data_IF_615021351867
#
_entry.id   IF_615021351867
#
_cell.length_a   1.000
_cell.length_b   1.000
_cell.length_c   1.000
_cell.angle_alpha   90.00
_cell.angle_beta   90.00
_cell.angle_gamma   90.00
#
_symmetry.space_group_name_H-M   'P 1'
#
loop_
_entity.id
_entity.type
_entity.pdbx_description
1 polymer ?
#
# COMPACT_ATOMS: atom_id res chain seq x y z
N UNK A 1 -8.55 37.04 39.94
CA UNK A 1 -7.71 37.83 38.66
C UNK A 1 -6.58 36.55 38.69
N UNK A 2 -6.30 35.52 39.97
CA UNK A 2 -4.98 34.86 39.86
C UNK A 2 -4.92 33.48 39.40
N UNK A 3 -6.80 32.95 38.99
CA UNK A 3 -7.09 31.81 38.09
C UNK A 3 -7.36 32.38 36.75
N UNK A 4 -7.19 32.91 36.00
CA UNK A 4 -7.62 33.71 34.81
C UNK A 4 -5.63 33.68 34.60
N UNK A 5 -4.81 34.35 35.02
CA UNK A 5 -3.30 34.35 34.83
C UNK A 5 -3.00 33.14 34.55
N UNK A 6 -3.17 32.11 35.41
CA UNK A 6 -3.39 30.48 35.45
C UNK A 6 -3.51 29.71 34.47
N UNK A 7 -4.39 29.56 34.05
CA UNK A 7 -5.39 29.73 32.21
C UNK A 7 -4.24 30.09 31.21
N UNK A 8 -4.66 31.23 31.74
CA UNK A 8 -4.07 31.80 30.45
C UNK A 8 -2.21 31.33 29.99
N UNK A 9 -1.13 31.27 30.96
CA UNK A 9 0.16 30.61 31.15
C UNK A 9 -0.20 29.40 30.67
N UNK A 10 -0.92 28.17 31.43
CA UNK A 10 -1.16 27.15 31.28
C UNK A 10 -1.27 27.07 29.30
N UNK A 11 -2.51 27.86 28.96
CA UNK A 11 -2.98 27.47 27.33
C UNK A 11 -1.97 28.28 26.50
N UNK A 12 -0.64 29.14 27.72
CA UNK A 12 0.32 29.52 25.91
C UNK A 12 1.57 28.63 26.39
N UNK A 13 1.71 27.78 27.54
CA UNK A 13 2.54 26.44 27.77
C UNK A 13 2.23 25.34 26.67
N UNK A 14 0.86 25.40 26.84
CA UNK A 14 0.62 24.45 26.04
C UNK A 14 0.19 24.62 24.45
N UNK A 15 -0.14 25.70 23.88
CA UNK A 15 -0.21 25.91 22.47
C UNK A 15 1.63 26.26 22.02
N UNK A 16 2.50 26.89 22.64
CA UNK A 16 3.96 26.50 22.71
C UNK A 16 4.36 25.39 22.33
N UNK A 17 3.65 24.07 23.29
CA UNK A 17 4.22 22.73 23.34
C UNK A 17 3.89 22.00 22.09
N UNK A 18 2.62 22.58 21.35
CA UNK A 18 1.79 21.48 20.39
C UNK A 18 2.68 22.45 19.13
N UNK A 19 3.33 23.78 18.95
CA UNK A 19 3.59 24.51 17.66
C UNK A 19 5.17 24.14 17.51
N UNK A 20 5.82 23.33 19.23
CA UNK A 20 7.17 22.99 19.11
C UNK A 20 7.16 21.45 18.37
N UNK A 21 6.20 20.37 18.89
CA UNK A 21 6.29 19.44 18.63
C UNK A 21 5.85 19.11 16.90
N UNK A 22 4.88 19.96 16.87
CA UNK A 22 4.97 20.34 15.52
C UNK A 22 6.26 20.70 14.21
N UNK A 23 6.88 21.34 14.85
CA UNK A 23 7.97 22.31 14.22
C UNK A 23 9.04 20.76 13.73
N UNK A 24 9.42 20.48 14.58
CA UNK A 24 10.36 19.25 15.01
C UNK A 24 9.66 17.92 14.23
N UNK A 25 8.21 17.58 14.04
CA UNK A 25 7.78 16.61 12.89
C UNK A 25 7.99 17.18 11.60
N UNK A 26 7.95 18.53 11.53
CA UNK A 26 8.02 19.22 10.02
C UNK A 26 9.77 18.98 9.96
N UNK A 27 10.19 18.92 10.29
CA UNK A 27 12.03 19.15 10.35
C UNK A 27 12.01 17.95 10.21
N UNK A 28 11.64 16.64 10.99
CA UNK A 28 12.31 15.28 10.72
C UNK A 28 11.82 14.97 9.68
N UNK A 29 10.31 15.07 9.36
CA UNK A 29 10.12 15.00 7.59
C UNK A 29 10.81 15.28 6.47
N UNK A 30 11.04 16.73 6.74
CA UNK A 30 11.68 17.66 5.57
C UNK A 30 13.42 16.98 5.40
N UNK A 31 13.89 16.67 6.96
CA UNK A 31 15.29 16.04 7.11
C UNK A 31 15.25 14.31 6.59
N UNK A 32 14.44 13.21 6.73
CA UNK A 32 14.34 12.24 6.16
C UNK A 32 14.33 12.38 4.76
N UNK A 33 13.52 13.21 3.89
CA UNK A 33 13.06 13.17 2.39
C UNK A 33 14.39 13.58 1.85
N UNK A 34 15.37 14.39 2.57
CA UNK A 34 17.11 15.24 2.30
C UNK A 34 17.67 13.58 1.98
N UNK A 35 17.37 13.01 3.08
CA UNK A 35 18.51 12.08 3.18
C UNK A 35 18.30 11.06 2.30
N UNK A 36 17.18 10.71 2.01
CA UNK A 36 16.71 9.69 0.92
C UNK A 36 16.83 10.48 -0.57
N UNK A 37 16.70 11.64 -0.58
CA UNK A 37 17.07 12.00 -2.16
C UNK A 37 18.45 12.53 -2.07
N UNK A 38 19.77 12.69 -1.22
CA UNK A 38 21.25 12.40 -1.17
C UNK A 38 21.44 10.76 -1.40
N UNK A 39 20.38 9.65 -0.71
CA UNK A 39 21.16 8.33 -1.25
C UNK A 39 20.85 7.95 -2.59
N UNK A 40 19.58 8.30 -2.95
CA UNK A 40 19.00 8.35 -4.52
C UNK A 40 19.73 8.45 -5.38
N UNK A 41 20.37 10.06 -4.87
CA UNK A 41 21.17 10.61 -6.09
C UNK A 41 22.81 9.97 -6.46
N UNK A 42 23.17 9.43 -4.96
CA UNK A 42 24.56 8.98 -4.61
C UNK A 42 24.66 7.59 -5.28
N UNK A 43 23.63 6.78 -5.06
CA UNK A 43 23.59 5.67 -5.72
C UNK A 43 23.25 5.01 -7.20
N UNK A 44 22.87 6.14 -7.90
CA UNK A 44 22.44 6.15 -9.09
C UNK A 44 24.06 6.35 -10.28
N UNK A 45 24.04 5.22 -11.11
CA UNK A 45 25.09 4.80 -11.63
C UNK A 45 26.09 4.17 -11.25
N UNK A 46 25.78 3.59 -10.08
CA UNK A 46 26.36 2.32 -9.05
C UNK A 46 26.04 1.57 -9.26
N UNK A 47 26.80 0.04 -8.94
CA UNK A 47 26.64 -0.87 -8.46
C UNK A 47 25.79 -1.41 -7.08
N UNK A 48 24.54 -1.94 -7.75
CA UNK A 48 23.54 -1.70 -6.16
C UNK A 48 24.02 -2.34 -5.09
N UNK A 49 23.67 -1.85 -3.65
CA UNK A 49 24.31 -2.25 -2.68
C UNK A 49 23.04 -3.03 -1.71
N UNK A 50 22.29 -4.10 -2.89
CA UNK A 50 20.22 -4.24 -2.33
C UNK A 50 20.54 -5.35 -1.36
N UNK A 51 20.36 -5.69 0.33
CA UNK A 51 20.12 -6.70 0.79
C UNK A 51 18.97 -7.66 0.46
N UNK A 52 18.53 -8.05 0.08
CA UNK A 52 16.88 -8.40 0.17
C UNK A 52 16.72 -9.62 1.06
N UNK A 53 15.91 -9.47 2.29
CA UNK A 53 15.87 -10.56 2.86
C UNK A 53 14.79 -11.60 2.23
N UNK A 54 15.56 -13.06 2.45
CA UNK A 54 15.31 -14.23 2.17
C UNK A 54 13.83 -14.57 1.76
N UNK A 55 12.63 -13.76 2.95
CA UNK A 55 11.28 -13.88 2.76
C UNK A 55 11.64 -12.96 1.59
N UNK A 56 11.73 -11.92 0.95
CA UNK A 56 11.32 -11.26 0.20
C UNK A 56 11.82 -11.93 -1.10
N UNK A 57 12.93 -12.00 -1.36
CA UNK A 57 14.00 -12.81 -2.98
C UNK A 57 12.47 -14.15 -3.23
N UNK A 58 11.97 -14.49 -2.15
CA UNK A 58 11.13 -15.66 -2.58
C UNK A 58 9.84 -15.70 -3.14
N UNK A 59 9.43 -13.73 -2.96
CA UNK A 59 8.11 -13.08 -3.42
C UNK A 59 8.83 -12.49 -5.13
N UNK A 60 10.23 -12.41 -5.42
CA UNK A 60 10.38 -11.55 -6.76
C UNK A 60 9.49 -12.39 -7.74
N UNK A 61 9.40 -13.87 -8.01
CA UNK A 61 9.11 -14.10 -9.08
C UNK A 61 7.68 -14.31 -9.06
N UNK A 62 7.03 -13.74 -8.49
CA UNK A 62 5.09 -13.01 -8.69
C UNK A 62 5.00 -12.76 -9.78
N UNK A 63 5.39 -11.54 -10.27
CA UNK A 63 4.79 -11.38 -11.36
C UNK A 63 4.95 -12.46 -12.27
N UNK A 64 5.97 -12.45 -12.44
CA UNK A 64 6.39 -13.39 -13.55
C UNK A 64 5.31 -14.74 -13.76
N UNK A 65 5.06 -15.16 -12.71
CA UNK A 65 4.33 -16.69 -12.82
C UNK A 65 2.56 -15.87 -13.27
N UNK A 66 2.28 -15.06 -12.45
CA UNK A 66 1.06 -14.17 -12.81
C UNK A 66 0.91 -14.11 -14.42
N UNK A 67 2.12 -14.01 -15.07
CA UNK A 67 2.56 -13.62 -16.13
C UNK A 67 2.79 -14.44 -17.44
N UNK A 68 2.41 -15.54 -17.91
CA UNK A 68 2.92 -16.52 -18.91
C UNK A 68 2.65 -15.90 -20.41
N UNK A 69 4.06 -15.84 -20.78
CA UNK A 69 4.54 -15.45 -21.86
C UNK A 69 4.91 -16.71 -23.38
N UNK A 70 4.89 -16.35 -24.53
CA UNK A 70 4.88 -17.19 -25.45
C UNK A 70 6.75 -18.14 -25.65
N UNK A 71 7.87 -17.15 -24.65
CA UNK A 71 9.00 -17.45 -24.11
C UNK A 71 9.57 -17.03 -23.47
N UNK A 72 9.58 -17.89 -22.25
CA UNK A 72 10.34 -17.67 -21.02
C UNK A 72 11.62 -18.12 -20.57
N UNK A 73 12.38 -17.58 -20.09
CA UNK A 73 13.36 -18.89 -19.07
C UNK A 73 13.31 -19.49 -18.21
N UNK A 74 13.43 -20.90 -18.19
CA UNK A 74 13.10 -21.33 -17.35
C UNK A 74 14.17 -22.41 -15.97
N UNK A 75 14.20 -21.92 -14.82
CA UNK A 75 14.51 -22.29 -14.00
C UNK A 75 16.26 -23.13 -14.14
N UNK A 76 15.79 -24.13 -14.97
CA UNK A 76 17.44 -24.66 -15.22
C UNK A 76 18.47 -23.26 -16.14
N UNK A 77 17.47 -23.06 -17.14
CA UNK A 77 18.67 -22.38 -18.22
C UNK A 77 18.79 -20.54 -17.04
N UNK A 78 17.77 -20.11 -16.41
CA UNK A 78 18.10 -19.60 -15.13
C UNK A 78 19.45 -19.23 -14.30
N UNK A 79 19.25 -20.70 -13.73
CA UNK A 79 20.19 -21.06 -13.17
C UNK A 79 21.71 -21.40 -14.11
N UNK A 80 21.89 -21.79 -14.80
CA UNK A 80 22.81 -21.88 -16.17
C UNK A 80 23.54 -21.09 -16.70
N UNK A 81 22.72 -19.71 -16.51
CA UNK A 81 22.96 -18.51 -16.84
C UNK A 81 23.75 -17.23 -15.63
N UNK A 82 23.93 -18.21 -14.72
CA UNK A 82 23.84 -17.14 -13.42
C UNK A 82 23.13 -15.75 -13.08
N UNK A 83 21.31 -16.23 -13.79
CA UNK A 83 20.88 -14.59 -13.96
C UNK A 83 20.31 -14.20 -13.01
N UNK A 84 20.30 -14.78 -11.18
CA UNK A 84 20.42 -14.55 -9.96
C UNK A 84 21.72 -13.15 -10.13
N UNK A 85 23.18 -13.26 -10.36
CA UNK A 85 23.88 -12.31 -10.08
C UNK A 85 23.69 -11.43 -10.94
N UNK A 86 23.46 -11.69 -11.90
CA UNK A 86 22.99 -10.73 -13.44
C UNK A 86 21.71 -9.74 -12.46
N UNK A 87 20.61 -10.22 -11.80
CA UNK A 87 19.65 -9.46 -11.22
C UNK A 87 19.92 -8.75 -10.13
N UNK A 88 20.96 -9.05 -9.46
CA UNK A 88 21.13 -8.48 -8.11
C UNK A 88 21.88 -7.09 -8.70
N UNK A 89 22.86 -7.14 -9.24
CA UNK A 89 23.71 -6.11 -9.92
C UNK A 89 22.56 -5.02 -10.58
N UNK A 90 21.79 -5.47 -11.22
CA UNK A 90 20.80 -4.57 -11.97
C UNK A 90 19.85 -3.93 -11.27
N UNK A 91 19.24 -4.56 -10.13
CA UNK A 91 18.37 -4.34 -9.01
C UNK A 91 18.41 -2.95 -8.05
N UNK A 92 18.30 -2.00 -8.14
CA UNK A 92 18.16 -0.38 -7.79
C UNK A 92 16.66 0.08 -7.72
N UNK A 93 15.77 -1.05 -7.68
CA UNK A 93 14.57 -0.44 -7.73
C UNK A 93 13.80 0.07 -6.62
N UNK A 94 13.33 1.33 -6.15
CA UNK A 94 12.85 1.43 -5.15
C UNK A 94 11.95 0.98 -4.19
N UNK A 95 10.77 0.01 -5.17
CA UNK A 95 9.61 -0.95 -4.67
C UNK A 95 8.99 -2.22 -4.74
N UNK A 96 8.89 -2.64 -4.66
CA UNK A 96 8.62 -4.63 -4.68
C UNK A 96 7.72 -4.29 -6.29
N UNK A 97 7.03 -3.53 -6.78
CA UNK A 97 6.59 -3.90 -8.05
C UNK A 97 7.89 -3.75 -9.13
N UNK A 98 8.76 -2.92 -9.03
CA UNK A 98 9.64 -2.43 -9.97
C UNK A 98 11.04 -3.97 -9.65
N UNK A 99 11.28 -4.35 -8.87
CA UNK A 99 11.62 -5.66 -8.32
C UNK A 99 11.22 -6.91 -9.09
N UNK A 100 9.62 -7.13 -9.07
CA UNK A 100 9.25 -8.04 -9.98
C UNK A 100 8.84 -8.06 -11.11
N UNK A 101 8.85 -6.92 -11.64
CA UNK A 101 8.53 -6.54 -13.36
C UNK A 101 10.01 -6.35 -13.50
N UNK A 102 11.10 -6.35 -13.14
CA UNK A 102 12.56 -6.52 -13.13
C UNK A 102 13.25 -7.76 -13.73
N UNK A 103 12.78 -8.64 -12.80
CA UNK A 103 12.80 -9.86 -12.72
C UNK A 103 11.84 -10.54 -13.55
N UNK A 104 10.50 -10.46 -14.15
CA UNK A 104 9.81 -10.64 -15.48
C UNK A 104 10.54 -10.69 -16.06
N UNK A 105 11.02 -9.13 -16.63
CA UNK A 105 11.77 -8.97 -17.69
C UNK A 105 13.34 -9.54 -17.72
N UNK A 106 13.98 -10.08 -17.38
CA UNK A 106 15.02 -10.97 -17.62
C UNK A 106 14.35 -12.38 -17.84
N UNK A 107 13.53 -13.15 -17.02
CA UNK A 107 12.60 -13.68 -17.67
C UNK A 107 12.15 -14.39 -18.53
N UNK A 108 11.97 -12.89 -18.99
CA UNK A 108 10.87 -12.61 -20.83
C UNK A 108 11.83 -11.56 -21.84
N UNK A 109 12.66 -12.51 -21.96
CA UNK A 109 13.60 -11.40 -22.77
C UNK A 109 13.08 -10.82 -24.28
N UNK A 110 13.93 -10.02 -24.74
CA UNK A 110 13.06 -9.51 -26.32
C UNK A 110 13.62 -10.00 -27.45
N UNK A 111 12.73 -11.19 -28.06
CA UNK A 111 13.30 -11.79 -28.68
C UNK A 111 13.06 -11.37 -30.51
N UNK A 112 12.38 -9.99 -30.39
CA UNK A 112 12.32 -8.86 -31.67
C UNK A 112 12.42 -7.08 -31.18
N UNK A 113 13.28 -6.72 -32.43
CA UNK A 113 13.59 -5.43 -32.02
C UNK A 113 11.99 -4.39 -31.77
N UNK A 114 11.08 -4.67 -31.94
CA UNK A 114 9.91 -4.43 -31.70
C UNK A 114 9.26 -4.63 -30.74
N UNK A 115 10.17 -6.09 -29.62
CA UNK A 115 8.82 -6.09 -28.46
C UNK A 115 10.24 -5.55 -27.22
N UNK A 116 10.99 -4.66 -27.57
CA UNK A 116 11.62 -3.88 -26.50
C UNK A 116 11.36 -3.39 -25.47
N UNK A 117 11.33 -3.34 -24.35
CA UNK A 117 10.78 -3.35 -22.95
C UNK A 117 10.61 -2.29 -22.96
N UNK A 118 11.58 -1.29 -23.61
CA UNK A 118 11.35 0.06 -23.21
C UNK A 118 12.13 1.21 -24.32
N UNK A 119 12.02 2.21 -24.46
CA UNK A 119 12.08 3.04 -25.69
C UNK A 119 13.59 3.65 -25.34
N UNK A 120 14.47 3.86 -26.50
CA UNK A 120 15.31 4.51 -26.75
C UNK A 120 15.08 5.90 -25.70
N UNK A 121 14.20 6.71 -26.03
CA UNK A 121 13.75 7.73 -25.52
C UNK A 121 13.46 7.36 -23.69
N UNK A 122 13.23 6.49 -23.62
CA UNK A 122 12.82 6.24 -22.55
C UNK A 122 14.87 6.24 -21.52
N UNK A 123 15.53 5.28 -22.29
CA UNK A 123 16.80 5.14 -21.72
C UNK A 123 17.66 6.65 -21.37
N UNK A 124 17.46 7.18 -22.64
CA UNK A 124 18.25 8.60 -22.86
C UNK A 124 17.99 9.53 -21.84
N UNK A 125 15.94 9.71 -21.73
CA UNK A 125 15.72 10.69 -20.68
C UNK A 125 16.37 10.49 -19.25
N UNK A 126 16.70 9.42 -18.77
CA UNK A 126 17.08 9.38 -17.19
C UNK A 126 18.73 9.34 -17.74
N UNK A 127 19.02 8.93 -18.58
CA UNK A 127 20.52 8.72 -18.77
C UNK A 127 21.04 10.25 -18.55
N UNK A 128 22.37 10.45 -18.96
CA UNK A 128 22.99 12.14 -18.85
C UNK A 128 22.74 12.99 -18.09
N UNK A 129 22.01 13.07 -16.86
CA UNK A 129 21.55 13.89 -15.60
C UNK A 129 20.73 14.81 -15.96
N UNK A 130 20.34 15.46 -17.13
CA UNK A 130 19.43 16.58 -17.62
C UNK A 130 17.93 16.25 -16.73
N UNK A 131 17.41 15.07 -16.05
CA UNK A 131 16.12 15.22 -15.84
C UNK A 131 16.46 14.34 -14.46
N UNK A 132 17.25 15.06 -14.01
CA UNK A 132 17.73 14.29 -12.67
C UNK A 132 16.48 14.48 -11.41
N UNK A 133 16.87 15.88 -11.56
CA UNK A 133 15.38 16.01 -10.25
C UNK A 133 14.11 15.31 -10.68
N UNK A 134 13.45 15.21 -12.03
CA UNK A 134 12.50 14.77 -12.15
C UNK A 134 12.71 12.76 -11.85
N UNK A 135 13.71 12.48 -12.54
CA UNK A 135 14.18 10.95 -11.81
C UNK A 135 14.39 10.93 -10.57
N UNK A 136 14.51 11.90 -9.28
CA UNK A 136 14.71 11.85 -7.83
C UNK A 136 13.24 11.63 -7.80
N UNK A 137 12.47 12.77 -8.18
CA UNK A 137 11.06 13.11 -7.53
C UNK A 137 10.14 11.44 -8.14
N UNK A 138 10.31 11.03 -8.89
CA UNK A 138 9.47 9.46 -9.34
C UNK A 138 10.16 8.60 -8.38
N UNK A 139 11.81 8.33 -8.20
CA UNK A 139 12.41 7.28 -7.18
C UNK A 139 11.54 7.49 -6.14
N UNK A 140 11.49 8.71 -5.05
CA UNK A 140 10.83 9.41 -3.96
C UNK A 140 9.26 8.51 -3.47
N UNK A 141 8.70 8.70 -5.01
CA UNK A 141 7.38 8.42 -4.95
C UNK A 141 7.11 7.08 -4.85
N UNK A 142 7.94 6.02 -5.28
CA UNK A 142 8.46 4.69 -5.82
C UNK A 142 8.50 4.56 -4.48
N UNK A 143 9.98 4.75 -3.77
CA UNK A 143 10.12 4.49 -2.51
C UNK A 143 9.23 4.45 -1.43
N UNK A 144 7.84 5.29 -1.63
CA UNK A 144 6.95 5.68 -0.69
C UNK A 144 5.87 4.31 -0.94
N UNK A 145 5.65 3.77 -1.89
CA UNK A 145 5.28 2.67 -1.90
C UNK A 145 6.13 1.39 -1.45
N UNK A 146 7.12 1.50 -1.51
CA UNK A 146 7.91 0.31 -1.07
C UNK A 146 7.41 -1.39 -1.32
N UNK A 147 7.29 -2.23 -0.16
CA UNK A 147 7.21 -3.47 -0.53
C UNK A 147 6.16 -3.74 0.58
N UNK A 148 5.49 -5.01 0.13
CA UNK A 148 3.85 -5.08 0.49
C UNK A 148 4.03 -6.49 1.98
N UNK A 149 5.37 -6.13 2.62
CA UNK A 149 5.57 -6.98 3.48
C UNK A 149 6.58 -8.44 3.50
N UNK A 150 5.86 -9.12 3.91
CA UNK A 150 6.37 -10.93 4.22
C UNK A 150 5.90 -11.09 2.70
N UNK A 151 4.65 -11.23 2.01
CA UNK A 151 4.17 -11.81 0.78
C UNK A 151 3.63 -10.58 -0.13
N UNK A 152 3.69 -11.14 -1.09
CA UNK A 152 3.39 -10.75 -2.23
C UNK A 152 1.88 -10.14 -2.70
N UNK A 153 2.08 -9.39 -3.30
CA UNK A 153 0.19 -8.78 -3.31
C UNK A 153 -0.64 -10.15 -4.27
N UNK A 154 0.09 -10.87 -5.04
CA UNK A 154 -0.54 -12.20 -5.83
C UNK A 154 -0.82 -13.17 -4.67
N UNK A 155 -0.14 -13.65 -4.01
CA UNK A 155 -0.14 -14.22 -2.63
C UNK A 155 -1.00 -14.13 -1.96
N UNK A 156 -1.55 -12.31 -1.66
CA UNK A 156 -2.50 -11.47 -0.96
C UNK A 156 -3.54 -12.28 -1.51
N UNK A 157 -3.86 -11.85 -2.72
CA UNK A 157 -5.04 -11.53 -3.49
C UNK A 157 -5.98 -13.09 -3.12
N UNK A 158 -4.61 -14.71 -3.12
CA UNK A 158 -4.92 -15.73 -3.71
C UNK A 158 -5.35 -15.89 -1.92
N UNK A 159 -4.82 -15.81 -1.03
CA UNK A 159 -4.78 -15.96 0.39
C UNK A 159 -6.47 -15.63 0.27
N UNK A 160 -6.89 -14.22 -0.24
CA UNK A 160 -8.08 -13.84 -0.20
C UNK A 160 -9.24 -15.05 -0.16
N UNK A 161 -8.96 -15.83 -1.54
CA UNK A 161 -9.92 -16.62 -1.98
C UNK A 161 -10.07 -17.63 -0.83
N UNK A 162 -9.22 -17.68 0.11
CA UNK A 162 -9.56 -18.94 1.51
C UNK A 162 -10.79 -18.17 2.30
N UNK A 163 -10.57 -16.60 2.70
CA UNK A 163 -11.76 -16.52 3.50
C UNK A 163 -13.55 -16.92 3.10
N UNK A 164 -13.59 -17.30 1.47
CA UNK A 164 -14.75 -17.44 0.87
C UNK A 164 -15.82 -16.75 0.71
N UNK A 165 -16.86 -16.41 0.38
CA UNK A 165 -18.04 -15.30 0.48
C UNK A 165 -18.58 -14.94 1.81
N UNK A 166 -18.16 -13.61 2.27
CA UNK A 166 -18.52 -13.04 3.30
C UNK A 166 -19.90 -12.57 3.16
N UNK A 167 -20.70 -12.48 3.74
CA UNK A 167 -22.00 -11.97 3.88
C UNK A 167 -21.94 -10.72 5.22
N UNK A 168 -22.57 -9.58 5.07
CA UNK A 168 -22.62 -8.86 5.69
C UNK A 168 -24.03 -8.73 6.95
N UNK A 169 -24.84 -10.10 6.69
CA UNK A 169 -25.80 -10.02 7.76
C UNK A 169 -25.67 -10.22 9.20
N UNK A 170 -24.87 -11.36 9.33
CA UNK A 170 -24.63 -10.91 10.85
C UNK A 170 -24.12 -9.60 11.66
N UNK A 171 -23.43 -8.97 10.79
CA UNK A 171 -23.24 -7.68 11.34
C UNK A 171 -24.10 -7.03 11.30
N UNK A 172 -25.24 -6.45 10.82
CA UNK A 172 -26.62 -6.36 10.59
C UNK A 172 -27.24 -6.61 11.74
N UNK A 173 -27.32 -7.87 11.75
CA UNK A 173 -28.20 -8.92 13.39
C UNK A 173 -27.41 -7.94 14.16
N UNK A 174 -26.30 -8.29 14.52
CA UNK A 174 -25.37 -7.83 15.85
C UNK A 174 -26.21 -6.50 16.19
N UNK A 175 -25.96 -4.92 14.52
CA UNK A 175 -26.33 -3.89 15.18
C UNK A 175 -27.95 -3.86 15.38
N UNK A 176 -28.60 -4.72 15.04
CA UNK A 176 -30.08 -4.47 15.07
C UNK A 176 -30.56 -4.97 16.72
N UNK A 177 -29.54 -6.37 16.91
CA UNK A 177 -30.10 -6.71 18.19
C UNK A 177 -29.85 -6.16 19.79
N UNK A 178 -29.43 -5.22 19.73
CA UNK A 178 -29.04 -4.30 20.93
C UNK A 178 -30.42 -3.52 20.58
N UNK A 179 -31.24 -2.80 19.91
CA UNK A 179 -32.06 -1.98 19.62
C UNK A 179 -33.51 -2.63 19.61
N UNK A 180 -33.63 -4.03 19.51
CA UNK A 180 -34.75 -4.50 19.59
C UNK A 180 -34.59 -5.00 21.20
N UNK A 181 -33.38 -5.57 22.26
CA UNK A 181 -33.21 -5.73 22.85
C UNK A 181 -33.80 -4.19 24.51
N UNK A 182 -33.68 -3.02 23.56
CA UNK A 182 -33.56 -1.62 24.11
C UNK A 182 -35.63 -1.34 23.70
N UNK A 183 -35.99 -1.91 22.97
CA UNK A 183 -37.33 -1.71 22.20
C UNK A 183 -38.22 -2.72 23.61
N UNK A 184 -37.53 -4.01 23.90
CA UNK A 184 -38.11 -5.04 24.60
C UNK A 184 -38.59 -3.98 26.36
N UNK A 185 -37.20 -3.23 26.17
CA UNK A 185 -37.46 -2.65 27.83
C UNK A 185 -38.79 -1.84 28.07
N UNK A 186 -39.21 -1.46 26.92
CA UNK A 186 -40.71 -0.80 27.29
C UNK A 186 -41.44 -1.51 27.38
N UNK A 187 -41.55 -2.97 27.21
CA UNK A 187 -42.50 -3.86 27.70
C UNK A 187 -42.37 -4.57 28.75
N UNK A 188 -41.12 -4.91 29.45
CA UNK A 188 -40.73 -5.60 29.81
C UNK A 188 -39.51 -5.02 30.55
N UNK A 189 -38.91 -4.35 31.59
CA UNK A 189 -37.68 -3.64 31.91
C UNK A 189 -36.93 -4.54 32.72
N UNK A 190 -37.00 -5.46 33.37
CA UNK A 190 -36.14 -6.32 33.96
C UNK A 190 -35.73 -7.20 32.73
N UNK A 191 -36.46 -7.81 31.88
CA UNK A 191 -35.97 -8.80 30.53
C UNK A 191 -35.57 -7.82 29.63
N UNK A 192 -35.60 -7.03 29.54
CA UNK A 192 -35.13 -5.89 28.10
C UNK A 192 -33.69 -5.38 28.83
N UNK A 193 -33.32 -5.18 30.33
CA UNK A 193 -31.91 -5.45 30.78
C UNK A 193 -30.78 -6.17 30.56
N UNK A 194 -31.64 -7.50 31.00
CA UNK A 194 -30.58 -8.86 31.10
C UNK A 194 -30.30 -9.54 29.31
N UNK A 195 -31.58 -8.93 28.41
CA UNK A 195 -31.47 -9.66 27.40
C UNK A 195 -30.25 -8.33 26.78
N UNK A 196 -30.70 -7.22 26.72
CA UNK A 196 -29.33 -6.04 26.79
C UNK A 196 -27.99 -6.42 26.82
N UNK A 197 -27.56 -7.23 27.74
CA UNK A 197 -26.41 -7.15 28.65
C UNK A 197 -25.71 -7.98 27.78
N UNK A 198 -26.58 -9.88 27.68
CA UNK A 198 -26.25 -10.45 27.10
C UNK A 198 -26.17 -10.30 25.15
N UNK A 199 -26.89 -9.42 24.86
CA UNK A 199 -26.49 -8.95 23.22
C UNK A 199 -25.32 -8.34 23.26
N UNK A 200 -24.96 -7.35 23.92
CA UNK A 200 -23.69 -6.58 23.86
C UNK A 200 -22.78 -7.71 24.13
N UNK A 201 -22.76 -8.28 25.59
CA UNK A 201 -21.47 -9.17 25.21
C UNK A 201 -21.06 -10.60 24.12
N UNK A 202 -22.39 -10.60 23.35
CA UNK A 202 -22.23 -11.89 22.99
C UNK A 202 -21.55 -10.89 21.35
N UNK A 203 -22.43 -9.41 21.11
CA UNK A 203 -21.74 -8.81 20.00
C UNK A 203 -20.15 -8.30 19.93
N UNK A 204 -19.19 -7.89 21.24
CA UNK A 204 -17.73 -8.13 21.79
C UNK A 204 -17.20 -9.23 21.42
N UNK A 205 -17.52 -10.25 21.74
CA UNK A 205 -17.06 -11.71 21.62
C UNK A 205 -16.95 -12.22 20.20
N UNK A 206 -17.95 -11.45 19.23
CA UNK A 206 -18.53 -11.81 17.68
C UNK A 206 -17.06 -10.74 17.23
N UNK A 207 -17.31 -9.37 17.64
CA UNK A 207 -16.65 -9.06 16.74
C UNK A 207 -14.73 -9.10 16.86
N UNK A 208 -14.64 -9.46 17.97
CA UNK A 208 -12.96 -9.32 17.58
C UNK A 208 -12.92 -11.08 17.85
N UNK A 209 -13.71 -11.94 17.73
CA UNK A 209 -12.97 -12.86 16.93
C UNK A 209 -13.22 -12.97 15.56
N UNK A 210 -14.20 -12.23 14.64
CA UNK A 210 -14.26 -11.68 13.08
C UNK A 210 -13.32 -11.05 13.46
N UNK A 211 -12.94 -10.19 14.05
CA UNK A 211 -11.32 -8.74 13.69
C UNK A 211 -10.54 -9.52 13.44
N UNK A 212 -10.28 -10.66 14.28
CA UNK A 212 -9.19 -11.50 14.05
C UNK A 212 -8.72 -12.54 13.41
N UNK A 213 -9.55 -12.95 12.55
CA UNK A 213 -9.43 -13.75 11.21
C UNK A 213 -9.31 -13.01 10.12
N UNK A 214 -9.55 -11.48 9.87
CA UNK A 214 -9.19 -10.69 9.28
C UNK A 214 -8.47 -9.58 9.34
N UNK A 215 -7.09 -9.73 10.54
CA UNK A 215 -6.62 -8.92 10.51
C UNK A 215 -5.12 -9.04 10.20
N UNK A 216 -4.88 -10.32 9.46
CA UNK A 216 -3.42 -10.70 8.44
C UNK A 216 -3.94 -9.59 7.09
N UNK A 217 -4.76 -9.82 6.53
CA UNK A 217 -5.70 -9.34 5.10
C UNK A 217 -5.68 -7.48 5.41
N UNK A 218 -5.77 -6.56 6.18
CA UNK A 218 -5.00 -5.34 6.51
C UNK A 218 -4.31 -5.04 5.71
N UNK A 219 -3.43 -5.56 6.02
CA UNK A 219 -1.43 -5.15 5.21
C UNK A 219 -1.88 -5.02 3.88
N UNK A 220 -2.78 -5.99 3.18
CA UNK A 220 -2.83 -6.16 1.86
C UNK A 220 -3.98 -5.02 1.26
N UNK A 221 -4.66 -4.39 1.48
CA UNK A 221 -5.72 -3.13 1.77
C UNK A 221 -4.68 -2.11 1.80
N UNK A 222 -3.83 -2.01 2.79
CA UNK A 222 -3.12 -1.01 3.13
C UNK A 222 -2.14 -0.80 1.85
N UNK A 223 -1.16 -1.86 1.06
CA UNK A 223 -0.75 -2.01 0.34
C UNK A 223 -1.21 -1.57 -1.06
N UNK A 224 -2.40 -2.13 -1.38
CA UNK A 224 -3.42 -1.27 -2.65
C UNK A 224 -3.66 0.18 -2.68
N UNK A 225 -4.17 0.55 -1.07
CA UNK A 225 -4.36 1.81 -1.37
C UNK A 225 -3.06 2.74 -1.04
N UNK A 226 -1.70 2.62 -1.02
CA UNK A 226 -0.16 2.86 -1.31
C UNK A 226 -0.02 2.51 -2.88
N UNK A 227 -0.72 1.97 -3.38
CA UNK A 227 -0.17 1.58 -4.74
C UNK A 227 -1.25 3.11 -5.68
N UNK A 228 -2.62 2.60 -5.48
CA UNK A 228 -3.37 3.98 -6.08
C UNK A 228 -2.58 5.14 -5.49
N UNK A 229 -2.14 5.62 -4.24
CA UNK A 229 -1.55 6.63 -4.17
C UNK A 229 -0.17 6.78 -4.66
N UNK A 230 0.30 5.84 -4.69
CA UNK A 230 1.61 5.56 -5.91
C UNK A 230 1.26 6.42 -7.52
N UNK A 231 0.54 5.48 -7.92
CA UNK A 231 0.03 5.69 -9.37
C UNK A 231 -0.70 7.42 -9.69
N UNK A 232 -1.47 7.49 -8.58
CA UNK A 232 -2.23 9.43 -8.50
C UNK A 232 -0.84 9.89 -8.47
N UNK A 233 0.30 10.22 -8.14
CA UNK A 233 1.55 11.08 -7.18
C UNK A 233 2.31 11.04 -8.95
N UNK A 234 2.71 9.68 -9.46
CA UNK A 234 3.26 9.28 -10.73
C UNK A 234 2.73 10.05 -11.78
N UNK A 235 0.97 9.68 -12.00
CA UNK A 235 0.73 10.62 -13.13
C UNK A 235 0.64 12.15 -12.90
N UNK A 236 0.48 12.70 -11.63
CA UNK A 236 0.89 13.90 -11.50
C UNK A 236 2.25 14.55 -11.89
N UNK A 237 3.40 13.86 -12.04
CA UNK A 237 4.52 13.63 -12.48
C UNK A 237 4.29 14.49 -13.98
N UNK A 238 3.66 14.22 -14.56
CA UNK A 238 3.25 13.89 -15.91
C UNK A 238 4.42 14.30 -16.90
N UNK A 239 5.38 12.68 -16.67
CA UNK A 239 6.82 12.63 -17.33
C UNK A 239 6.87 12.40 -18.98
N UNK A 240 7.35 12.71 -20.08
CA UNK A 240 6.62 12.80 -21.00
C UNK A 240 6.99 11.42 -21.66
N UNK A 241 8.01 10.66 -20.87
CA UNK A 241 8.52 9.47 -21.67
C UNK A 241 7.22 8.48 -21.15
N UNK A 242 6.55 8.62 -20.21
CA UNK A 242 5.87 7.59 -19.43
C UNK A 242 4.41 7.83 -20.24
N UNK A 243 4.17 8.77 -21.10
CA UNK A 243 2.60 9.54 -21.29
C UNK A 243 1.67 8.50 -21.19
N UNK A 244 1.72 7.18 -22.42
CA UNK A 244 1.16 6.49 -22.69
C UNK A 244 0.69 5.93 -21.32
N UNK A 245 1.75 5.27 -20.71
CA UNK A 245 1.45 5.04 -18.71
C UNK A 245 0.09 5.64 -18.07
N UNK A 246 1.01 6.81 -17.86
CA UNK A 246 -0.12 7.75 -17.18
C UNK A 246 -1.35 8.31 -17.42
N UNK A 247 -1.40 8.26 -18.99
CA UNK A 247 -2.83 8.31 -19.55
C UNK A 247 -3.66 7.56 -19.35
N UNK A 248 -3.31 6.59 -18.35
CA UNK A 248 -3.97 5.06 -18.57
C UNK A 248 -4.23 5.12 -16.95
N UNK A 249 -3.59 5.93 -16.07
CA UNK A 249 -3.71 5.84 -14.98
C UNK A 249 -5.29 6.53 -13.86
N UNK A 250 -5.70 7.77 -14.40
CA UNK A 250 -7.38 7.99 -14.01
C UNK A 250 -8.01 6.87 -14.17
N UNK A 251 -8.20 6.70 -15.55
CA UNK A 251 -9.23 5.50 -15.77
C UNK A 251 -9.24 4.29 -14.66
N UNK A 252 -7.99 3.64 -14.45
CA UNK A 252 -7.76 2.75 -13.23
C UNK A 252 -7.84 3.33 -11.49
N UNK A 253 -8.01 4.72 -11.62
CA UNK A 253 -8.30 4.97 -10.45
C UNK A 253 -9.47 5.45 -10.20
N UNK A 254 -10.06 5.98 -11.24
CA UNK A 254 -11.53 5.61 -11.23
C UNK A 254 -12.35 4.60 -10.77
N UNK A 255 -12.09 3.43 -11.50
CA UNK A 255 -12.53 2.24 -10.50
C UNK A 255 -12.36 2.24 -9.39
N UNK A 256 -11.41 2.57 -8.75
CA UNK A 256 -11.34 2.51 -7.18
C UNK A 256 -12.19 3.20 -6.01
N UNK A 257 -12.94 4.42 -7.02
CA UNK A 257 -13.30 5.38 -6.07
C UNK A 257 -14.13 4.60 -4.71
N UNK A 258 -14.53 3.76 -4.80
CA UNK A 258 -15.72 3.00 -4.03
C UNK A 258 -14.72 2.36 -2.81
N UNK A 259 -13.77 2.03 -3.15
CA UNK A 259 -13.02 1.36 -2.48
C UNK A 259 -12.33 2.55 -1.81
N UNK A 260 -11.53 3.69 -2.01
CA UNK A 260 -10.90 4.45 -1.34
C UNK A 260 -12.37 5.33 -0.20
N UNK A 261 -13.45 4.97 -0.74
CA UNK A 261 -14.52 6.23 0.08
C UNK A 261 -13.95 5.22 1.57
N UNK A 262 -14.34 6.19 2.69
CA UNK A 262 -14.26 5.36 4.15
C UNK A 262 -13.35 4.97 4.14
N UNK A 263 -12.27 4.55 3.77
CA UNK A 263 -11.06 3.41 4.15
C UNK A 263 -10.50 4.16 5.52
N UNK A 264 -10.20 5.91 6.25
CA UNK A 264 -10.32 6.10 7.13
C UNK A 264 -11.23 5.92 8.29
N UNK A 265 -12.35 4.77 7.94
CA UNK A 265 -13.27 4.30 8.77
C UNK A 265 -12.47 2.21 9.07
N UNK A 266 -11.33 2.36 8.36
CA UNK A 266 -10.89 0.91 8.42
C UNK A 266 -9.15 1.16 8.93
N UNK A 267 -8.30 1.91 8.39
CA UNK A 267 -7.19 2.45 8.17
C UNK A 267 -6.68 3.02 10.18
N UNK A 268 -7.87 3.26 10.88
CA UNK A 268 -7.48 4.11 12.20
C UNK A 268 -7.20 2.69 13.23
N UNK A 269 -6.93 1.51 12.88
CA UNK A 269 -6.34 0.36 14.06
C UNK A 269 -5.07 0.51 14.20
N UNK A 270 -4.09 0.99 13.32
CA UNK A 270 -2.67 0.50 13.33
C UNK A 270 -1.84 1.25 14.71
N UNK A 271 -2.27 2.21 15.66
CA UNK A 271 -1.82 2.56 16.79
C UNK A 271 -2.83 3.15 17.59
N UNK A 272 -2.70 2.56 19.03
CA UNK A 272 -3.33 3.44 20.06
C UNK A 272 -3.67 5.33 19.49
N UNK A 273 -4.77 5.93 19.52
CA UNK A 273 -5.02 6.97 18.90
C UNK A 273 -4.64 7.56 20.53
N UNK A 274 -3.96 8.20 20.49
CA UNK A 274 -3.98 9.10 21.62
C UNK A 274 -4.85 10.60 21.83
N UNK A 275 -5.32 10.39 20.62
CA UNK A 275 -6.74 11.60 20.43
C UNK A 275 -7.82 11.00 21.22
N UNK A 276 -8.57 11.71 21.85
CA UNK A 276 -9.94 11.36 22.45
C UNK A 276 -10.87 11.17 20.95
N UNK A 277 -11.07 11.61 20.12
CA UNK A 277 -11.98 11.67 18.83
C UNK A 277 -11.65 10.36 18.81
N UNK A 278 -10.12 9.71 18.47
CA UNK A 278 -10.14 8.49 18.18
C UNK A 278 -10.96 7.31 18.54
N UNK A 279 -10.88 7.70 20.28
CA UNK A 279 -11.58 6.24 21.32
C UNK A 279 -12.95 6.21 21.31
N UNK A 280 -13.45 7.65 20.77
CA UNK A 280 -14.65 7.80 20.52
C UNK A 280 -15.11 6.56 19.15
N UNK A 281 -13.99 7.04 18.27
CA UNK A 281 -14.72 6.01 16.87
C UNK A 281 -14.16 4.84 16.63
N UNK A 282 -13.31 4.64 17.91
CA UNK A 282 -13.19 2.50 18.25
C UNK A 282 -14.39 2.07 18.67
N UNK A 283 -14.76 3.04 19.83
CA UNK A 283 -16.28 2.49 20.55
C UNK A 283 -17.40 2.11 19.00
N UNK A 284 -17.67 3.52 18.04
CA UNK A 284 -18.47 3.36 17.10
C UNK A 284 -18.13 1.87 16.23
N UNK A 285 -17.05 2.15 15.85
CA UNK A 285 -16.41 0.65 14.85
C UNK A 285 -17.26 -0.49 15.85
N UNK A 286 -16.83 -1.11 16.73
CA UNK A 286 -16.84 -1.96 17.54
C UNK A 286 -18.77 -2.11 18.01
N UNK A 287 -19.30 -1.37 17.95
CA UNK A 287 -20.86 -1.33 18.32
C UNK A 287 -21.24 -1.50 17.02
N UNK A 288 -20.96 -0.63 15.87
CA UNK A 288 -21.46 -0.95 14.56
C UNK A 288 -20.85 -1.57 14.05
N UNK A 289 -20.28 -2.65 14.04
CA UNK A 289 -19.51 -3.70 13.14
C UNK A 289 -18.71 -2.68 11.90
N UNK A 290 -18.08 -1.10 11.68
CA UNK A 290 -18.47 -0.90 10.61
C UNK A 290 -17.20 -1.27 9.57
N UNK A 291 -16.32 -1.18 10.44
CA UNK A 291 -14.54 -1.94 10.17
C UNK A 291 -15.10 -3.29 9.22
N UNK A 292 -15.59 -4.26 9.72
CA UNK A 292 -16.08 -5.59 9.37
C UNK A 292 -16.66 -5.46 8.35
N UNK A 293 -18.04 -4.46 8.39
CA UNK A 293 -18.64 -4.44 7.05
C UNK A 293 -17.90 -3.43 5.98
N UNK A 294 -16.91 -2.52 6.40
CA UNK A 294 -16.43 -1.95 5.03
C UNK A 294 -14.94 -3.11 4.77
N UNK A 295 -14.84 -3.95 5.37
CA UNK A 295 -13.85 -5.09 5.29
C UNK A 295 -14.61 -5.61 4.21
N UNK A 296 -15.15 -5.89 3.95
CA UNK A 296 -16.37 -7.01 3.47
C UNK A 296 -16.10 -6.67 2.01
N UNK A 297 -17.06 -5.04 2.29
CA UNK A 297 -16.87 -4.21 0.82
C UNK A 297 -15.81 -4.41 -0.02
N UNK A 298 -14.50 -3.76 0.72
CA UNK A 298 -13.36 -4.14 0.25
C UNK A 298 -13.14 -4.82 -0.54
N UNK A 299 -12.44 -6.33 0.50
CA UNK A 299 -12.66 -7.65 0.00
C UNK A 299 -13.24 -7.69 -1.26
N UNK A 300 -14.85 -7.59 -1.80
CA UNK A 300 -15.62 -7.88 -2.96
C UNK A 300 -15.06 -7.01 -4.07
N UNK A 301 -14.76 -5.93 -4.07
CA UNK A 301 -14.44 -4.70 -5.25
C UNK A 301 -12.82 -5.08 -4.94
N UNK A 302 -12.01 -5.46 -4.44
CA UNK A 302 -10.95 -5.81 -4.74
C UNK A 302 -10.73 -7.01 -5.44
N UNK A 303 -11.10 -8.45 -5.34
CA UNK A 303 -11.50 -9.16 -6.02
C UNK A 303 -12.36 -9.03 -7.48
N UNK A 304 -12.87 -8.26 -7.17
CA UNK A 304 -13.79 -8.00 -8.72
C UNK A 304 -13.20 -6.94 -9.53
N UNK A 305 -11.71 -6.51 -8.95
CA UNK A 305 -11.15 -5.60 -9.87
C UNK A 305 -9.34 -5.78 -9.83
N UNK A 306 -9.39 -7.19 -10.16
CA UNK A 306 -7.69 -7.51 -9.83
C UNK A 306 -6.71 -6.94 -11.12
N UNK A 307 -7.76 -7.35 -12.20
CA UNK A 307 -7.22 -6.94 -13.32
C UNK A 307 -6.44 -5.30 -13.45
N UNK A 308 -7.48 -4.35 -13.17
CA UNK A 308 -7.06 -3.05 -12.68
C UNK A 308 -5.87 -3.09 -11.33
N UNK A 309 -5.81 -3.57 -10.41
CA UNK A 309 -4.43 -3.65 -9.51
C UNK A 309 -3.63 -4.10 -10.41
N UNK A 310 -3.33 -5.34 -11.11
CA UNK A 310 -2.44 -5.73 -11.57
C UNK A 310 -1.55 -4.74 -13.28
N UNK A 311 -2.80 -4.30 -13.86
CA UNK A 311 -2.58 -2.85 -14.71
C UNK A 311 -1.28 -1.97 -14.10
N UNK A 312 -1.64 -1.13 -12.86
CA UNK A 312 -1.79 -0.12 -12.36
C UNK A 312 0.06 -0.95 -11.73
N UNK A 313 0.27 -2.08 -11.15
CA UNK A 313 1.63 -2.50 -10.95
C UNK A 313 2.45 -3.05 -11.59
N UNK A 314 1.75 -3.37 -13.24
CA UNK A 314 2.62 -3.29 -14.32
C UNK A 314 2.74 -1.90 -14.40
N UNK A 315 2.19 -0.90 -14.27
CA UNK A 315 2.60 0.63 -15.12
C UNK A 315 3.76 1.00 -13.88
N UNK A 316 3.17 1.03 -12.48
CA UNK A 316 4.43 1.40 -11.63
C UNK A 316 6.25 0.45 -11.58
N UNK A 317 5.35 -0.72 -11.73
CA UNK A 317 6.77 -1.48 -11.82
C UNK A 317 7.93 -1.30 -13.18
N UNK A 318 6.96 -1.02 -14.20
CA UNK A 318 7.49 -0.82 -15.60
C UNK A 318 9.14 0.79 -15.21
N UNK A 319 7.76 1.75 -14.69
CA UNK A 319 8.07 3.06 -14.36
C UNK A 319 9.96 3.10 -13.58
N UNK A 320 10.19 2.10 -12.76
CA UNK A 320 10.83 1.84 -11.31
C UNK A 320 11.89 0.77 -12.16
N UNK A 321 12.13 -0.62 -12.59
CA UNK A 321 12.72 -1.04 -13.68
C UNK A 321 12.97 -0.10 -15.19
N UNK A 322 12.63 0.28 -15.71
CA UNK A 322 12.93 1.19 -16.12
C UNK A 322 14.49 2.56 -15.65
N UNK A 323 14.04 2.95 -14.49
CA UNK A 323 15.24 3.47 -13.87
C UNK A 323 16.25 2.48 -13.48
N UNK A 324 15.94 1.76 -13.05
CA UNK A 324 16.99 0.75 -12.58
C UNK A 324 18.13 0.51 -13.54
N UNK A 325 17.09 -0.02 -15.15
CA UNK A 325 18.33 -0.63 -15.49
C UNK A 325 19.19 0.96 -16.38
N UNK A 326 18.05 1.68 -16.14
CA UNK A 326 19.44 3.00 -16.78
C UNK A 326 20.97 3.10 -15.70
N UNK A 327 20.36 3.26 -14.80
CA UNK A 327 21.17 3.23 -13.53
C UNK A 327 22.46 1.94 -13.41
N UNK A 328 22.03 1.09 -14.16
CA UNK A 328 22.43 -0.41 -14.38
C UNK A 328 23.44 -0.14 -15.83
N UNK A 329 23.13 0.40 -16.34
CA UNK A 329 23.69 1.06 -17.57
C UNK A 329 25.26 1.80 -17.64
N UNK A 330 24.92 3.23 -16.91
CA UNK A 330 25.72 3.98 -16.24
C UNK A 330 26.87 3.30 -15.78
N UNK A 331 26.81 2.11 -15.00
CA UNK A 331 27.71 1.29 -14.49
C UNK A 331 28.96 0.54 -15.24
N UNK A 332 28.11 0.31 -16.76
CA UNK A 332 28.89 -0.14 -17.60
C UNK A 332 30.07 0.70 -18.42
N UNK A 333 31.07 -0.03 -18.64
CA UNK A 333 32.22 1.05 -19.24
C UNK A 333 32.13 1.45 -20.87
#
# INVERSE_FOLDING_TARGET
MGDYETILTFLGILAAFILITLMLGLRERKRTRNKLRAALRSSFGKPPFKKTAPERYAQIPQYYLHHPGDFQIDDITWNDLDLDEMFSQMDSTCCAAGEEYLYYLLRTPALRAGDLPFSREQYDWFGEGAHEEERLRLQEILTGLGHAGRYSLYDYIDSTASLGERSNLPHYLAIAAPFAAFALMFLHTGVGILLLLAVLAFNLVSYFKEKAKIAPYFQVFNYVLRLLECAEKVEKQNCPVFKEEADRIPALLASFASFRRGTGLFLGSTTGSTDPAGFVLEYVRILFHLDLIKFNSMLVQMRGRQKEIDALLTIIGRIDSCISLVSWRETLP
#
